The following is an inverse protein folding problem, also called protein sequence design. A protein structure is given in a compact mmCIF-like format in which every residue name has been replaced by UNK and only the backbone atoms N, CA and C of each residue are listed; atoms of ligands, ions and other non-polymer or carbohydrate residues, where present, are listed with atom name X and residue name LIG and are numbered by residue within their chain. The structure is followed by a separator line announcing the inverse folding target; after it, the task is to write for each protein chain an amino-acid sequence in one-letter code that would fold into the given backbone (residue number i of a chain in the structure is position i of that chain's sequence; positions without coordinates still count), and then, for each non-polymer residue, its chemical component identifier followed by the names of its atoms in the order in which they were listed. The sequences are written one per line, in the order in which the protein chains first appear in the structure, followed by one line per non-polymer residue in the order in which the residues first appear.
data_IF_181002381450
#
_entry.id   IF_181002381450
#
_cell.length_a   1.000
_cell.length_b   1.000
_cell.length_c   1.000
_cell.angle_alpha   90.00
_cell.angle_beta   90.00
_cell.angle_gamma   90.00
#
_symmetry.space_group_name_H-M   'P 1'
#
loop_
_entity.id
_entity.type
_entity.pdbx_description
1 polymer ?
#
# COMPACT_ATOMS: atom_id res chain seq x y z
N UNK A 1 -13.68 13.10 -3.80
CA UNK A 1 -11.87 13.29 -3.16
C UNK A 1 -11.26 13.63 -4.39
N UNK A 2 -10.45 14.54 -3.99
CA UNK A 2 -9.94 15.50 -5.11
C UNK A 2 -8.12 14.16 -5.17
N UNK A 3 -7.50 13.94 -6.13
CA UNK A 3 -6.16 13.26 -6.02
C UNK A 3 -5.24 13.64 -5.29
N UNK A 4 -4.93 14.68 -4.61
CA UNK A 4 -4.21 15.19 -3.25
C UNK A 4 -4.58 14.77 -2.17
N UNK A 5 -5.90 14.33 -1.63
CA UNK A 5 -6.65 13.68 -0.47
C UNK A 5 -6.49 12.01 -0.66
N UNK A 6 -6.20 11.44 -2.05
CA UNK A 6 -6.41 10.22 -2.19
C UNK A 6 -4.45 9.47 -2.49
N UNK A 7 -3.56 10.81 -2.74
CA UNK A 7 -2.64 10.68 -2.00
C UNK A 7 -1.87 10.92 -1.26
N UNK A 8 -2.79 11.48 -0.18
CA UNK A 8 -2.57 11.77 1.37
C UNK A 8 -2.97 10.85 1.97
N UNK A 9 -3.92 9.94 1.37
CA UNK A 9 -4.33 9.15 2.40
C UNK A 9 -3.50 8.03 2.24
N UNK A 10 -2.78 8.36 1.28
CA UNK A 10 -1.55 7.07 1.06
C UNK A 10 -0.82 7.42 2.16
N UNK A 11 -0.70 8.34 2.74
CA UNK A 11 0.78 9.11 3.37
C UNK A 11 0.62 9.10 4.74
N UNK A 12 -0.88 9.31 5.20
CA UNK A 12 -1.15 9.41 6.09
C UNK A 12 -0.96 7.70 7.04
N UNK A 13 -1.81 6.97 5.91
CA UNK A 13 -2.28 5.38 6.38
C UNK A 13 -0.38 4.91 6.87
N UNK A 14 0.77 5.23 6.01
CA UNK A 14 1.69 4.43 5.88
C UNK A 14 3.04 5.38 7.16
N UNK A 15 2.48 6.68 7.46
CA UNK A 15 2.93 7.34 8.70
C UNK A 15 2.44 6.90 10.16
N UNK A 16 1.19 6.27 9.86
CA UNK A 16 0.64 5.83 11.24
C UNK A 16 1.30 4.42 11.84
N UNK A 17 0.73 3.71 10.33
CA UNK A 17 1.17 2.59 10.53
C UNK A 17 3.03 2.45 10.59
N UNK A 18 4.12 2.83 10.73
CA UNK A 18 4.91 3.09 10.40
C UNK A 18 5.77 3.60 12.68
N UNK A 19 5.20 4.40 12.37
CA UNK A 19 4.51 4.96 13.81
C UNK A 19 4.49 4.06 14.80
N UNK A 20 3.13 3.31 14.83
CA UNK A 20 2.89 2.42 15.45
C UNK A 20 3.52 1.14 15.58
N UNK A 21 4.44 0.74 14.36
CA UNK A 21 5.38 -0.21 14.74
C UNK A 21 6.59 0.25 14.96
N UNK A 22 7.13 1.24 15.51
CA UNK A 22 7.89 2.00 15.81
C UNK A 22 9.40 1.30 15.13
N UNK A 23 9.13 1.12 13.85
CA UNK A 23 10.32 0.65 12.68
C UNK A 23 9.55 0.34 11.35
N UNK A 24 10.32 0.91 10.10
CA UNK A 24 9.98 0.91 9.04
C UNK A 24 10.37 2.08 7.81
N UNK A 25 10.08 1.95 7.01
CA UNK A 25 10.67 2.89 6.05
C UNK A 25 9.77 3.69 5.45
N UNK A 26 9.43 5.58 5.60
CA UNK A 26 8.04 5.56 5.38
C UNK A 26 8.72 6.69 4.30
N UNK A 27 10.01 6.47 3.76
CA UNK A 27 10.48 7.51 3.14
C UNK A 27 10.10 7.20 1.44
N UNK A 28 9.41 6.16 0.68
CA UNK A 28 9.09 5.61 -0.66
C UNK A 28 7.45 5.90 -0.63
N UNK A 29 6.69 5.17 0.60
CA UNK A 29 6.00 6.22 1.11
C UNK A 29 5.17 7.71 0.63
N UNK A 30 5.75 7.95 1.26
CA UNK A 30 5.43 9.64 1.29
C UNK A 30 6.13 10.37 -0.30
N UNK A 31 7.10 9.81 -0.61
CA UNK A 31 7.52 10.38 -2.01
C UNK A 31 7.17 9.82 -3.40
N UNK A 32 6.60 8.80 -3.36
CA UNK A 32 5.74 8.03 -4.15
C UNK A 32 4.05 8.29 -4.46
N UNK A 33 3.67 8.54 -3.33
CA UNK A 33 2.07 8.31 -2.97
C UNK A 33 1.45 8.88 -4.58
N UNK A 34 1.84 10.36 -4.63
CA UNK A 34 0.95 10.76 -6.30
C UNK A 34 1.27 9.98 -7.60
N UNK A 35 2.54 9.27 -7.84
CA UNK A 35 2.96 8.66 -8.96
C UNK A 35 1.93 7.27 -9.06
N UNK A 36 1.86 6.60 -7.46
CA UNK A 36 0.75 5.37 -7.14
C UNK A 36 -0.30 5.58 -7.42
N UNK A 37 -0.83 6.67 -6.50
CA UNK A 37 -2.23 6.82 -6.70
C UNK A 37 -2.83 7.06 -8.38
N UNK A 38 -1.90 7.74 -9.42
CA UNK A 38 -2.16 8.27 -10.67
C UNK A 38 -2.68 6.74 -11.47
N UNK A 39 -0.81 5.58 -10.97
CA UNK A 39 -1.05 4.45 -11.65
C UNK A 39 -1.99 3.31 -11.14
N UNK A 40 -2.57 3.18 -10.17
CA UNK A 40 -3.05 2.67 -9.81
C UNK A 40 -5.00 2.61 -10.02
N UNK A 41 -5.49 4.37 -10.27
CA UNK A 41 -6.80 4.48 -9.95
C UNK A 41 -6.65 4.36 -11.49
N UNK A 42 -5.68 5.06 -12.34
CA UNK A 42 -6.55 5.46 -13.77
C UNK A 42 -5.65 4.55 -15.11
N UNK A 43 -4.52 4.01 -14.76
CA UNK A 43 -3.50 3.03 -15.42
C UNK A 43 -3.22 1.56 -15.25
N UNK A 44 -3.31 0.86 -14.46
CA UNK A 44 -3.12 0.04 -14.20
C UNK A 44 -4.82 -1.16 -14.08
N UNK A 45 -4.56 -2.58 -14.97
CA UNK A 45 -5.31 -3.19 -15.06
C UNK A 45 -5.32 -4.00 -13.75
N UNK A 46 -6.41 -3.73 -12.89
CA UNK A 46 -6.80 -4.68 -11.76
C UNK A 46 -8.22 -4.62 -11.16
N UNK A 47 -8.66 -5.76 -10.68
CA UNK A 47 -9.74 -5.72 -10.02
C UNK A 47 -9.35 -6.92 -8.54
N UNK A 48 -9.87 -5.89 -7.28
CA UNK A 48 -9.97 -5.79 -5.70
C UNK A 48 -10.62 -7.30 -5.68
N UNK A 49 -11.54 -7.34 -6.02
CA UNK A 49 -12.77 -8.52 -5.77
C UNK A 49 -12.14 -10.04 -6.69
N UNK A 50 -11.12 -9.65 -7.62
CA UNK A 50 -10.49 -11.03 -7.93
C UNK A 50 -9.21 -11.17 -8.20
N UNK A 51 -8.35 -11.12 -7.43
CA UNK A 51 -6.94 -10.55 -7.01
C UNK A 51 -6.26 -11.71 -7.87
N UNK A 52 -6.55 -12.84 -8.73
CA UNK A 52 -6.15 -13.52 -9.43
C UNK A 52 -6.44 -13.64 -10.83
N UNK A 53 -7.30 -12.38 -10.92
CA UNK A 53 -7.35 -12.20 -12.59
C UNK A 53 -6.63 -12.70 -13.57
N UNK A 54 -6.83 -13.05 -14.45
CA UNK A 54 -5.27 -13.54 -15.20
C UNK A 54 -4.87 -12.74 -16.23
N UNK A 55 -5.71 -11.38 -16.75
CA UNK A 55 -5.37 -10.55 -17.60
C UNK A 55 -5.02 -8.93 -16.97
N UNK A 56 -4.97 -9.08 -15.11
CA UNK A 56 -4.28 -8.52 -14.36
C UNK A 56 -2.94 -7.81 -14.81
N UNK A 57 -3.13 -6.35 -14.45
CA UNK A 57 -1.55 -6.06 -15.03
C UNK A 57 -0.77 -6.34 -13.25
N UNK A 58 0.51 -6.67 -13.38
CA UNK A 58 1.57 -7.48 -12.44
C UNK A 58 2.31 -6.30 -11.42
N UNK A 59 2.18 -5.85 -10.59
CA UNK A 59 2.26 -4.47 -9.68
C UNK A 59 3.99 -5.48 -9.03
N UNK A 60 5.10 -4.61 -9.40
CA UNK A 60 6.24 -5.36 -8.59
C UNK A 60 6.87 -4.29 -7.79
N UNK A 61 6.97 -4.80 -6.52
CA UNK A 61 7.53 -3.63 -5.85
C UNK A 61 8.96 -3.86 -5.18
N UNK A 62 10.11 -3.26 -6.59
CA UNK A 62 10.94 -3.99 -6.67
C UNK A 62 12.24 -3.51 -5.03
N UNK A 63 11.98 -2.21 -4.42
CA UNK A 63 12.39 -1.68 -3.57
C UNK A 63 11.36 -2.40 -2.51
N UNK A 64 12.10 -3.65 -1.37
CA UNK A 64 11.31 -4.40 -0.77
C UNK A 64 11.03 -3.37 0.92
N UNK A 65 11.90 -2.36 1.02
CA UNK A 65 11.69 -1.58 2.36
C UNK A 65 10.68 -0.56 2.07
N UNK A 66 10.09 -0.34 0.90
CA UNK A 66 9.28 0.57 1.05
C UNK A 66 7.76 0.31 1.16
N UNK A 67 7.74 -1.13 1.29
CA UNK A 67 6.57 -2.10 1.34
C UNK A 67 4.87 -1.43 2.01
N UNK A 68 5.06 -0.52 2.88
CA UNK A 68 4.26 0.04 3.40
C UNK A 68 3.23 0.95 2.41
N UNK A 69 4.06 1.37 0.93
CA UNK A 69 3.42 1.96 0.02
C UNK A 69 2.50 0.56 -0.60
N UNK A 70 2.97 -0.36 -0.78
CA UNK A 70 2.06 -0.91 -1.32
C UNK A 70 0.78 -1.36 -0.28
N UNK A 71 1.37 -2.26 0.77
CA UNK A 71 -0.48 -2.00 1.89
C UNK A 71 -1.10 -1.43 1.67
N UNK A 72 -0.90 0.07 1.91
CA UNK A 72 -1.65 1.06 1.79
C UNK A 72 -2.58 1.14 0.35
N UNK A 73 -2.24 0.93 -0.36
CA UNK A 73 -2.35 0.62 -1.86
C UNK A 73 -3.39 -0.68 -2.37
N UNK A 74 -3.46 -1.47 -1.53
CA UNK A 74 -3.90 -2.83 -1.42
C UNK A 74 -5.33 -2.85 -0.25
N UNK A 75 -4.65 -1.48 0.69
CA UNK A 75 -6.13 -1.33 1.57
C UNK A 75 -6.83 -0.74 1.14
N UNK A 76 -6.50 0.62 0.58
CA UNK A 76 -7.56 1.98 0.08
C UNK A 76 -8.29 1.35 -1.33
N UNK A 77 -7.86 0.52 -2.43
CA UNK A 77 -8.16 0.47 -3.38
C UNK A 77 -8.96 -1.14 -3.21
N UNK A 78 -9.21 -1.55 -1.72
CA UNK A 78 -10.18 -2.65 -1.32
C UNK A 78 -10.14 -3.64 -1.62
N UNK A 79 -8.55 -4.79 -1.57
CA UNK A 79 -8.06 -5.60 -1.58
C UNK A 79 -8.38 -6.59 0.16
N UNK A 80 -8.27 -7.70 -0.18
CA UNK A 80 -8.36 -8.17 1.15
C UNK A 80 -7.38 -7.91 1.81
N UNK A 81 -7.05 -6.83 2.61
CA UNK A 81 -5.95 -6.80 3.56
C UNK A 81 -6.82 -5.62 4.74
N UNK A 82 -6.84 -6.26 5.58
CA UNK A 82 -8.36 -4.92 6.61
C UNK A 82 -6.86 -4.54 7.47
N UNK A 83 -7.89 -2.93 7.93
CA UNK A 83 -6.59 -2.21 8.61
C UNK A 83 -6.04 -2.76 9.95
N UNK A 84 -7.02 -4.15 10.35
CA UNK A 84 -6.48 -4.70 11.46
C UNK A 84 -4.77 -5.25 11.10
N UNK A 85 -4.78 -6.13 9.62
CA UNK A 85 -2.98 -5.86 9.53
C UNK A 85 -2.27 -5.25 9.41
N UNK A 86 -2.61 -3.84 8.83
CA UNK A 86 -2.22 -2.62 8.67
C UNK A 86 -1.59 -2.24 9.85
N UNK A 87 -2.38 -2.04 11.30
CA UNK A 87 -1.85 -2.21 12.65
C UNK A 87 -0.83 -3.08 13.27
N UNK A 88 -0.65 -4.16 12.37
CA UNK A 88 0.24 -5.10 13.12
C UNK A 88 1.66 -5.43 11.67
N UNK A 89 2.16 -4.11 11.25
CA UNK A 89 2.78 -4.08 10.46
C UNK A 89 4.02 -4.10 10.98
N UNK A 90 5.16 -4.96 10.53
CA UNK A 90 6.40 -5.85 10.87
C UNK A 90 6.00 -6.13 12.24
N UNK A 91 4.63 -6.93 12.87
CA UNK A 91 4.53 -7.77 13.70
C UNK A 91 4.93 -9.40 13.31
N UNK A 92 5.47 -10.14 13.80
CA UNK A 92 5.26 -11.59 13.41
C UNK A 92 4.32 -12.12 13.55
N UNK A 93 4.51 -12.63 12.25
CA UNK A 93 2.97 -13.61 11.93
C UNK A 93 1.76 -12.68 10.82
N UNK A 94 2.18 -11.20 10.94
CA UNK A 94 0.91 -10.72 10.37
C UNK A 94 1.38 -10.95 8.84
N UNK A 95 0.24 -10.60 8.02
CA UNK A 95 0.36 -10.05 6.75
C UNK A 95 0.78 -9.22 6.01
N UNK A 96 1.75 -8.39 6.64
CA UNK A 96 2.32 -7.00 6.25
C UNK A 96 4.06 -6.80 7.02
N UNK A 97 4.86 -7.98 6.34
CA UNK A 97 6.21 -7.75 6.81
C UNK A 97 6.73 -6.69 6.19
N UNK A 98 7.65 -6.18 6.98
CA UNK A 98 8.65 -5.26 6.46
C UNK A 98 9.40 -5.57 4.92
N UNK A 99 9.42 -6.47 4.72
CA UNK A 99 10.06 -6.73 3.21
C UNK A 99 9.35 -8.35 2.48
N UNK A 100 7.89 -7.96 1.88
CA UNK A 100 7.16 -8.95 1.15
C UNK A 100 8.00 -9.97 0.31
#
# INVERSE_FOLDING_TARGET
MSRRELANAIRALSMDAVQKANSGHPGAPMGMADIAEVLWNDFLKHNPENPQWYDRDRFILSNGHASMLLYSLLHLTGYDLPIEEIKNFRQLHSKTPGHP
#
